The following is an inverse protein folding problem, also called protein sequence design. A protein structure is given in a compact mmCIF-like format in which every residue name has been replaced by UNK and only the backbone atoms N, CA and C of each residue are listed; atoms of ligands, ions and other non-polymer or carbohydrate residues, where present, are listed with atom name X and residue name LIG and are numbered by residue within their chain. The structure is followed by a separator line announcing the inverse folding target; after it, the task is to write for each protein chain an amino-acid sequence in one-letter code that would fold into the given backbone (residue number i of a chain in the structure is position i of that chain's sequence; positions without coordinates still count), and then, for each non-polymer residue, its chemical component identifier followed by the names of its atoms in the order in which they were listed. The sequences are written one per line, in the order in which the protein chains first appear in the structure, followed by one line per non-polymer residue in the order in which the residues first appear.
data_IF_414441794528
#
_entry.id   IF_414441794528
#
_cell.length_a   1.000
_cell.length_b   1.000
_cell.length_c   1.000
_cell.angle_alpha   90.00
_cell.angle_beta   90.00
_cell.angle_gamma   90.00
#
_symmetry.space_group_name_H-M   'P 1'
#
loop_
_entity.id
_entity.type
_entity.pdbx_description
1 polymer ?
#
# COMPACT_ATOMS: atom_id res chain seq x y z
N UNK A 1 -10.90 -10.89 9.61
CA UNK A 1 -10.46 -10.14 7.97
C UNK A 1 -9.36 -11.74 7.83
N UNK A 2 -9.10 -11.76 6.60
CA UNK A 2 -8.34 -13.27 6.07
C UNK A 2 -6.84 -12.76 5.95
N UNK A 3 -5.80 -13.77 6.19
CA UNK A 3 -4.58 -13.54 5.48
C UNK A 3 -4.94 -13.95 3.84
N UNK A 4 -3.67 -13.51 3.04
CA UNK A 4 -3.53 -14.19 1.70
C UNK A 4 -1.94 -14.02 1.60
N UNK A 5 -1.87 -14.44 -0.22
CA UNK A 5 -0.19 -14.55 -0.68
C UNK A 5 -0.92 -13.31 -2.07
N UNK A 6 -0.05 -12.03 -1.96
CA UNK A 6 -0.11 -11.39 -2.73
C UNK A 6 1.14 -10.41 -2.43
N UNK A 7 2.00 -10.37 -4.19
CA UNK A 7 3.28 -10.14 -4.54
C UNK A 7 3.56 -9.16 -5.52
N UNK A 8 4.71 -8.64 -5.79
CA UNK A 8 4.93 -8.35 -6.86
C UNK A 8 5.48 -8.85 -7.86
N UNK A 9 5.89 -9.13 -9.37
CA UNK A 9 6.45 -9.89 -10.07
C UNK A 9 7.87 -9.67 -9.53
N UNK A 10 8.99 -10.78 -9.14
CA UNK A 10 10.44 -10.40 -9.14
C UNK A 10 10.66 -10.18 -7.35
N UNK A 11 9.61 -9.93 -6.78
CA UNK A 11 9.76 -10.06 -4.77
C UNK A 11 8.44 -10.40 -4.22
N UNK A 12 8.75 -11.26 -3.51
CA UNK A 12 8.00 -12.49 -2.61
C UNK A 12 7.46 -11.52 -1.53
N UNK A 13 7.97 -10.51 -0.78
CA UNK A 13 7.04 -9.61 0.11
C UNK A 13 7.18 -8.21 -0.56
N UNK A 14 7.31 -7.65 1.00
CA UNK A 14 6.40 -6.24 0.67
C UNK A 14 4.94 -5.82 0.88
N UNK A 15 4.06 -6.65 0.30
CA UNK A 15 2.80 -6.55 0.46
C UNK A 15 2.10 -7.27 1.71
N UNK A 16 1.19 -6.71 2.42
CA UNK A 16 0.62 -7.27 3.51
C UNK A 16 -0.95 -7.60 2.60
N UNK A 17 -1.18 -8.18 2.26
CA UNK A 17 -2.77 -8.73 1.64
C UNK A 17 -3.84 -8.58 2.72
N UNK A 18 -4.73 -8.45 2.73
CA UNK A 18 -6.20 -8.07 3.76
C UNK A 18 -7.37 -8.35 2.90
N UNK A 19 -8.00 -9.48 3.29
CA UNK A 19 -9.49 -9.38 2.80
C UNK A 19 -10.23 -9.24 3.63
N UNK A 20 -11.98 -8.34 3.48
CA UNK A 20 -12.53 -8.09 4.54
C UNK A 20 -13.59 -8.96 4.20
N UNK A 21 -13.79 -9.42 5.63
CA UNK A 21 -14.87 -10.76 5.80
C UNK A 21 -16.45 -10.54 5.86
N UNK A 22 -16.48 -9.09 5.49
CA UNK A 22 -17.73 -8.34 5.41
C UNK A 22 -17.75 -7.68 3.85
N UNK A 23 -17.04 -7.36 3.35
CA UNK A 23 -16.67 -7.56 1.56
C UNK A 23 -18.27 -7.88 0.87
N UNK A 24 -18.69 -8.32 0.94
CA UNK A 24 -20.76 -8.24 0.38
C UNK A 24 -21.59 -6.86 1.06
N UNK A 25 -20.85 -6.09 2.23
CA UNK A 25 -21.45 -5.25 2.77
C UNK A 25 -20.75 -3.78 2.24
N UNK A 26 -19.19 -3.92 1.94
CA UNK A 26 -18.35 -3.31 1.56
C UNK A 26 -17.48 -3.62 0.70
N UNK A 27 -18.03 -3.77 -0.68
CA UNK A 27 -17.49 -4.46 -1.65
C UNK A 27 -15.92 -3.52 -2.21
N UNK A 28 -15.96 -1.85 -1.67
CA UNK A 28 -14.65 -1.64 -1.91
C UNK A 28 -13.56 -1.57 -0.98
N UNK A 29 -13.98 -2.53 -0.04
CA UNK A 29 -12.73 -2.74 0.75
C UNK A 29 -12.76 -4.14 1.14
N UNK A 30 -13.20 -4.62 -0.03
CA UNK A 30 -13.04 -6.14 0.45
C UNK A 30 -11.36 -6.72 0.42
N UNK A 31 -10.68 -6.41 -0.72
CA UNK A 31 -9.38 -6.27 -0.58
C UNK A 31 -8.68 -4.82 -0.60
N UNK A 32 -8.00 -4.66 0.42
CA UNK A 32 -7.52 -3.80 1.19
C UNK A 32 -6.03 -3.82 1.61
N UNK A 33 -5.16 -3.87 0.16
CA UNK A 33 -3.81 -4.53 0.67
C UNK A 33 -3.22 -3.21 0.89
N UNK A 34 -1.86 -3.32 1.84
CA UNK A 34 -0.64 -2.69 2.43
C UNK A 34 0.45 -2.92 1.78
N UNK A 35 1.23 -1.62 0.77
CA UNK A 35 1.93 -1.56 0.23
C UNK A 35 3.05 -1.02 1.57
N UNK A 36 3.74 -1.73 1.61
CA UNK A 36 5.28 -1.50 2.49
C UNK A 36 6.66 -0.88 1.26
N UNK A 37 6.80 0.31 1.32
CA UNK A 37 8.02 1.18 0.41
C UNK A 37 9.17 1.37 1.56
N UNK A 38 10.09 1.33 1.03
CA UNK A 38 11.75 1.59 1.66
C UNK A 38 11.64 3.23 1.50
N UNK A 39 11.82 3.90 3.06
CA UNK A 39 11.67 5.29 3.33
C UNK A 39 13.35 5.91 2.47
N UNK A 40 13.42 6.91 1.97
CA UNK A 40 15.16 7.84 2.30
C UNK A 40 15.63 7.50 3.44
N UNK A 41 16.94 7.45 3.40
CA UNK A 41 18.22 7.25 4.28
C UNK A 41 17.75 8.41 5.52
N UNK A 42 17.19 8.38 6.61
CA UNK A 42 17.38 9.20 7.71
C UNK A 42 15.82 10.25 7.54
N UNK A 43 14.87 9.35 6.59
CA UNK A 43 13.27 9.65 6.14
C UNK A 43 13.49 11.37 6.18
N UNK A 44 14.43 11.92 5.41
CA UNK A 44 14.22 13.55 4.80
C UNK A 44 13.31 13.25 3.38
N UNK A 45 12.62 14.35 3.23
CA UNK A 45 12.24 14.55 1.83
C UNK A 45 11.84 15.65 1.51
N UNK A 46 12.48 15.31 0.00
CA UNK A 46 11.69 17.13 -0.69
C UNK A 46 10.07 16.70 -0.75
N UNK A 47 9.60 18.03 -0.66
CA UNK A 47 8.26 18.53 -1.35
C UNK A 47 7.91 17.42 -2.62
N UNK A 48 8.56 17.80 -3.78
CA UNK A 48 8.58 17.05 -5.49
C UNK A 48 8.56 15.91 -4.55
N UNK A 49 9.25 15.09 -4.29
CA UNK A 49 8.92 13.68 -4.27
C UNK A 49 8.27 13.47 -3.15
N UNK A 50 7.38 13.66 -2.22
CA UNK A 50 5.79 13.82 -1.51
C UNK A 50 4.81 13.55 -2.01
N UNK A 51 5.11 14.58 -3.52
CA UNK A 51 4.02 14.72 -4.32
C UNK A 51 4.09 13.91 -4.99
N UNK A 52 5.32 13.12 -5.98
CA UNK A 52 5.12 12.30 -6.51
C UNK A 52 4.50 10.80 -6.19
N UNK A 53 5.05 10.86 -5.14
CA UNK A 53 4.36 9.54 -4.30
C UNK A 53 2.78 9.40 -3.96
N UNK A 54 2.56 10.51 -3.42
CA UNK A 54 0.89 11.28 -3.48
C UNK A 54 0.62 10.60 -4.70
N UNK A 55 0.76 11.31 -5.74
CA UNK A 55 0.15 11.12 -6.99
C UNK A 55 -0.02 9.75 -7.42
N UNK A 56 1.07 8.99 -6.93
CA UNK A 56 1.15 7.42 -7.88
C UNK A 56 -0.04 7.22 -7.06
N UNK A 57 -0.14 7.17 -5.64
CA UNK A 57 -0.69 6.71 -4.73
C UNK A 57 -2.15 6.64 -4.77
N UNK A 58 -2.63 7.93 -5.11
CA UNK A 58 -3.71 8.40 -5.33
C UNK A 58 -4.87 7.94 -6.63
N UNK A 59 -3.65 7.52 -7.62
CA UNK A 59 -4.25 7.04 -8.47
C UNK A 59 -4.09 5.37 -8.41
N UNK A 60 -3.66 4.90 -7.93
CA UNK A 60 -3.25 3.02 -7.79
C UNK A 60 -4.07 2.47 -6.58
N UNK A 61 -3.99 3.31 -5.70
CA UNK A 61 -4.66 2.94 -4.08
C UNK A 61 -5.53 3.65 -3.52
N UNK A 62 -6.25 3.52 -2.24
CA UNK A 62 -6.88 4.54 -1.26
C UNK A 62 -6.86 5.68 -1.32
N UNK A 63 -5.63 6.19 -1.32
CA UNK A 63 -5.21 7.94 -1.07
C UNK A 63 -4.65 7.70 0.10
N UNK A 64 -4.99 6.40 1.67
CA UNK A 64 -4.67 6.43 2.93
C UNK A 64 -3.37 5.90 2.52
N UNK A 65 -2.28 6.31 3.55
CA UNK A 65 -0.89 6.39 3.68
C UNK A 65 -0.60 6.33 5.41
N UNK A 66 0.39 5.72 5.72
CA UNK A 66 1.23 6.24 7.54
C UNK A 66 2.59 6.39 7.14
N UNK A 67 3.36 7.55 7.39
CA UNK A 67 4.39 8.42 7.22
C UNK A 67 4.88 7.94 8.84
N UNK A 68 5.41 7.50 9.36
CA UNK A 68 5.81 6.11 8.81
C UNK A 68 5.36 4.53 10.20
N UNK A 69 5.56 3.72 9.00
CA UNK A 69 5.22 1.82 10.17
C UNK A 69 6.31 2.26 11.30
N UNK A 70 6.14 0.77 12.19
CA UNK A 70 6.94 0.84 13.36
C UNK A 70 8.45 1.03 12.97
N UNK A 71 8.61 0.06 11.88
CA UNK A 71 9.62 -0.70 11.22
C UNK A 71 10.65 0.60 10.30
N UNK A 72 9.84 1.98 10.17
CA UNK A 72 10.09 2.90 9.10
C UNK A 72 9.93 2.88 7.76
N UNK A 73 8.94 2.12 7.51
CA UNK A 73 8.65 1.73 6.16
C UNK A 73 7.60 3.23 6.21
N UNK A 74 7.05 3.33 4.68
CA UNK A 74 6.28 4.57 4.56
C UNK A 74 5.35 3.02 4.16
N UNK A 75 4.25 3.17 4.66
CA UNK A 75 2.66 2.31 4.82
C UNK A 75 1.68 3.30 3.09
N UNK A 76 1.41 2.16 2.21
CA UNK A 76 0.65 2.61 1.87
C UNK A 76 -0.63 1.90 1.82
N UNK A 77 -2.05 2.28 2.16
CA UNK A 77 -3.23 1.24 2.44
C UNK A 77 -4.14 1.38 1.91
N UNK A 78 -4.49 0.38 0.87
CA UNK A 78 -5.63 -0.18 0.70
C UNK A 78 -5.84 -0.11 -1.24
N UNK A 79 -5.13 -1.18 -1.64
CA UNK A 79 -4.90 -1.80 -2.89
C UNK A 79 -5.73 -2.78 -3.24
N UNK A 80 -5.89 -2.91 -4.42
CA UNK A 80 -6.49 -4.91 -4.79
C UNK A 80 -5.49 -4.98 -5.39
N UNK A 81 -5.73 -6.28 -5.39
CA UNK A 81 -4.93 -7.34 -5.74
C UNK A 81 -3.95 -6.95 -7.07
N UNK A 82 -4.83 -6.60 -8.34
CA UNK A 82 -4.55 -5.83 -10.04
C UNK A 82 -3.77 -4.57 -9.72
N UNK A 83 -3.80 -3.34 -8.37
CA UNK A 83 -3.11 -2.66 -8.24
C UNK A 83 -2.10 -2.50 -7.82
N UNK A 84 -1.65 -3.29 -7.15
CA UNK A 84 -0.18 -3.98 -6.60
C UNK A 84 0.73 -3.56 -7.17
N UNK A 85 0.62 -4.12 -8.97
CA UNK A 85 1.63 -4.46 -9.64
C UNK A 85 2.13 -3.09 -10.37
N UNK A 86 0.89 -2.15 -10.45
CA UNK A 86 1.18 -1.22 -10.96
C UNK A 86 1.74 0.27 -10.16
N UNK A 87 1.91 0.68 -8.69
CA UNK A 87 1.94 1.16 -7.67
C UNK A 87 4.19 1.25 -8.07
#
# INVERSE_FOLDING_TARGET
MEGGTVSVFGYGSGIIPRFSEVGSSFPESKEFHTLRVQPPAGNYYTTDMLRQLGKSWEKHGSGLSTFHGQTGNIMFIGATTENTQHF
#
